data_IF_523684422828
#
_entry.id   IF_523684422828
#
_cell.length_a   1.000
_cell.length_b   1.000
_cell.length_c   1.000
_cell.angle_alpha   90.00
_cell.angle_beta   90.00
_cell.angle_gamma   90.00
#
_symmetry.space_group_name_H-M   'P 1'
#
loop_
_entity.id
_entity.type
_entity.pdbx_description
1 polymer ?
#
# COMPACT_ATOMS: atom_id res chain seq x y z
N UNK A 1 -22.94 3.31 -2.73
CA UNK A 1 -21.90 4.50 -2.47
C UNK A 1 -21.72 4.88 -1.07
N UNK A 2 -20.74 4.54 -0.46
CA UNK A 2 -20.58 4.83 1.18
C UNK A 2 -19.61 5.82 1.62
N UNK A 3 -19.87 7.18 1.31
CA UNK A 3 -18.62 7.89 1.40
C UNK A 3 -17.52 7.81 2.91
N UNK A 4 -16.49 7.42 2.43
CA UNK A 4 -15.50 7.85 3.53
C UNK A 4 -15.61 8.59 4.33
N UNK A 5 -15.61 8.95 5.92
CA UNK A 5 -15.42 10.26 6.44
C UNK A 5 -14.45 11.10 6.39
N UNK A 6 -14.35 12.01 5.66
CA UNK A 6 -12.97 13.06 5.94
C UNK A 6 -12.02 12.89 6.58
N UNK A 7 -12.72 12.60 8.44
CA UNK A 7 -12.07 12.98 9.29
C UNK A 7 -11.18 11.74 9.54
N UNK A 8 -11.18 10.67 9.15
CA UNK A 8 -10.17 9.67 9.50
C UNK A 8 -9.10 9.17 8.22
N UNK A 9 -9.37 9.82 6.80
CA UNK A 9 -8.54 10.56 6.17
C UNK A 9 -7.40 11.57 6.10
N UNK A 10 -7.80 12.42 6.85
CA UNK A 10 -6.37 13.24 7.77
C UNK A 10 -5.59 12.76 8.58
N UNK A 11 -6.12 11.88 9.68
CA UNK A 11 -5.02 11.49 10.64
C UNK A 11 -4.51 10.68 10.24
N UNK A 12 -4.40 9.64 9.00
CA UNK A 12 -3.57 8.72 8.42
C UNK A 12 -2.73 9.60 7.42
N UNK A 13 -2.94 10.93 7.04
CA UNK A 13 -1.73 11.20 6.32
C UNK A 13 -0.95 12.11 7.34
N UNK A 14 -1.06 13.01 8.17
CA UNK A 14 -0.45 13.51 9.38
C UNK A 14 0.53 12.10 10.02
N UNK A 15 0.29 11.13 10.09
CA UNK A 15 1.09 10.02 10.91
C UNK A 15 2.58 9.84 9.99
N UNK A 16 2.58 10.64 8.48
CA UNK A 16 3.28 9.88 7.74
C UNK A 16 4.76 11.02 7.55
N UNK A 17 4.27 12.12 8.12
CA UNK A 17 5.07 13.17 8.07
C UNK A 17 6.26 13.51 8.89
N UNK A 18 6.42 12.78 10.54
CA UNK A 18 6.52 12.93 11.51
C UNK A 18 7.77 12.37 12.04
N UNK A 19 8.17 10.88 11.67
CA UNK A 19 9.19 10.57 11.64
C UNK A 19 9.89 10.38 10.06
N UNK A 20 11.32 10.91 10.30
CA UNK A 20 12.67 11.03 9.38
C UNK A 20 12.97 9.52 8.42
N UNK A 21 11.75 8.54 8.76
CA UNK A 21 11.66 7.16 8.44
C UNK A 21 10.39 6.88 7.49
N UNK A 22 10.65 7.09 5.93
CA UNK A 22 10.25 7.27 4.62
C UNK A 22 9.08 5.73 4.33
N UNK A 23 8.70 4.57 5.30
CA UNK A 23 8.40 3.51 5.10
C UNK A 23 6.41 4.26 5.22
N UNK A 24 5.36 3.94 3.85
CA UNK A 24 4.17 4.40 3.72
C UNK A 24 3.38 3.33 4.20
N UNK A 25 2.79 2.62 4.58
CA UNK A 25 2.47 1.20 4.89
C UNK A 25 0.27 1.20 4.29
N UNK A 26 0.12 0.43 3.32
CA UNK A 26 -1.68 0.54 3.15
C UNK A 26 -1.80 -0.71 3.90
N UNK A 27 -3.03 -0.60 4.34
CA UNK A 27 -3.73 -1.72 4.93
C UNK A 27 -4.98 -1.71 3.90
N UNK A 28 -5.35 -3.10 3.70
CA UNK A 28 -6.83 -3.33 3.05
C UNK A 28 -7.14 -4.79 3.27
N UNK A 29 -8.41 -4.82 3.54
CA UNK A 29 -8.86 -6.31 4.02
C UNK A 29 -7.90 -7.44 4.25
N UNK A 30 -7.05 -6.94 5.16
CA UNK A 30 -6.95 -7.62 5.69
C UNK A 30 -5.13 -8.23 6.02
N UNK A 31 -5.00 -7.18 4.98
CA UNK A 31 -3.79 -7.31 4.21
C UNK A 31 -2.70 -6.33 4.48
N UNK A 32 -1.59 -6.16 4.72
CA UNK A 32 -0.66 -4.97 4.74
C UNK A 32 0.20 -4.93 3.79
N UNK A 33 0.56 -3.70 3.45
CA UNK A 33 1.63 -3.48 2.34
C UNK A 33 2.53 -2.16 2.91
N UNK A 34 3.70 -2.58 2.75
CA UNK A 34 5.05 -1.64 3.10
C UNK A 34 4.99 -0.79 1.65
N UNK A 35 5.26 0.14 1.67
CA UNK A 35 5.82 1.32 0.54
C UNK A 35 7.28 1.62 0.88
N UNK A 36 7.75 2.16 -0.38
CA UNK A 36 9.22 2.13 -0.20
C UNK A 36 9.92 2.96 -1.21
N UNK A 37 10.72 4.43 -1.10
CA UNK A 37 11.25 5.04 -2.67
C UNK A 37 12.08 4.36 -2.62
N UNK A 38 12.06 3.58 -4.72
CA UNK A 38 13.24 3.39 -5.18
C UNK A 38 13.71 4.60 -5.84
N UNK A 39 14.91 5.53 -5.20
CA UNK A 39 15.81 6.95 -5.68
C UNK A 39 16.27 6.34 -7.07
N UNK A 40 16.78 5.49 -7.30
CA UNK A 40 17.53 4.79 -8.37
C UNK A 40 16.63 5.10 -9.66
N UNK A 41 15.36 4.47 -9.51
CA UNK A 41 14.08 4.24 -10.53
C UNK A 41 13.58 5.42 -10.81
N UNK A 42 13.51 5.86 -9.49
CA UNK A 42 12.44 7.26 -9.26
C UNK A 42 11.27 7.08 -9.31
N UNK A 43 10.95 5.08 -8.36
CA UNK A 43 9.50 5.15 -8.57
C UNK A 43 9.46 4.27 -7.04
N UNK A 44 8.35 4.15 -6.41
CA UNK A 44 7.46 3.61 -5.42
C UNK A 44 7.05 2.14 -5.62
N UNK A 45 8.33 1.39 -4.41
CA UNK A 45 7.86 0.20 -4.39
C UNK A 45 7.12 -0.26 -3.24
N UNK A 46 6.22 -1.38 -3.68
CA UNK A 46 5.53 -1.90 -2.16
C UNK A 46 5.28 -3.40 -2.73
N UNK A 47 5.10 -4.15 -0.81
CA UNK A 47 5.46 -5.59 -1.05
C UNK A 47 3.98 -5.49 0.25
N UNK A 48 3.69 -6.00 -0.37
CA UNK A 48 2.41 -7.07 0.48
C UNK A 48 2.49 -8.45 1.25
N UNK A 49 2.27 -8.24 2.65
CA UNK A 49 2.43 -8.68 3.73
C UNK A 49 1.18 -9.63 4.14
N UNK A 50 1.25 -10.75 4.87
CA UNK A 50 -0.04 -11.85 5.20
C UNK A 50 -0.30 -12.41 4.00
N UNK A 51 -0.12 -13.01 2.58
CA UNK A 51 -0.21 -13.95 1.74
C UNK A 51 0.68 -15.12 2.16
N UNK A 52 0.79 -16.10 1.50
CA UNK A 52 1.35 -17.45 1.89
C UNK A 52 3.09 -17.48 1.66
N UNK A 53 3.44 -18.26 2.21
CA UNK A 53 5.04 -17.85 2.45
C UNK A 53 5.81 -18.25 1.37
N UNK A 54 5.50 -19.01 0.50
CA UNK A 54 5.84 -19.17 -1.10
C UNK A 54 5.25 -18.23 -1.95
N UNK A 55 4.67 -16.71 -1.82
CA UNK A 55 4.20 -16.11 -3.06
C UNK A 55 4.57 -14.14 -2.20
N UNK A 56 5.85 -13.86 -3.21
CA UNK A 56 5.72 -12.62 -2.91
C UNK A 56 5.18 -11.68 -4.16
N UNK A 57 4.19 -11.00 -3.87
CA UNK A 57 3.93 -9.84 -4.50
C UNK A 57 4.24 -8.73 -4.15
N UNK A 58 5.03 -8.25 -5.24
CA UNK A 58 5.33 -6.76 -5.65
C UNK A 58 4.97 -5.69 -6.34
N UNK A 59 4.43 -4.67 -6.30
CA UNK A 59 4.03 -3.76 -6.63
C UNK A 59 4.91 -2.46 -6.95
N UNK A 60 4.78 -1.92 -8.06
CA UNK A 60 5.16 -0.42 -8.43
C UNK A 60 4.72 0.77 -8.79
N UNK A 61 4.83 1.69 -8.36
CA UNK A 61 4.02 3.02 -9.14
C UNK A 61 4.77 4.04 -9.04
N UNK A 62 4.17 5.71 -10.33
CA UNK A 62 4.79 6.49 -9.36
C UNK A 62 4.41 7.68 -8.77
N UNK A 63 3.34 6.94 -7.86
CA UNK A 63 2.46 7.73 -7.03
C UNK A 63 1.95 7.14 -6.00
N UNK A 64 2.11 7.71 -4.97
CA UNK A 64 1.43 6.87 -3.80
C UNK A 64 -0.46 6.24 -4.10
N UNK A 65 -0.67 7.14 -4.78
CA UNK A 65 -2.31 6.63 -5.20
C UNK A 65 -2.24 5.41 -5.85
N UNK A 66 -1.31 5.69 -7.00
CA UNK A 66 -1.54 4.49 -7.91
C UNK A 66 -1.15 3.21 -7.34
N UNK A 67 -0.10 3.28 -6.27
CA UNK A 67 0.38 2.47 -5.59
C UNK A 67 -0.56 1.91 -4.60
N UNK A 68 -1.74 2.47 -4.08
CA UNK A 68 -2.39 2.53 -3.29
C UNK A 68 -3.64 1.70 -4.41
N UNK A 69 -4.15 1.95 -5.52
CA UNK A 69 -4.75 1.28 -6.00
C UNK A 69 -4.52 0.09 -6.51
N UNK A 70 -3.25 -0.24 -7.33
CA UNK A 70 -2.03 -1.42 -7.31
C UNK A 70 -2.53 -2.37 -6.53
N UNK A 71 -1.71 -2.43 -4.85
CA UNK A 71 -2.20 -2.91 -3.46
C UNK A 71 -3.50 -3.50 -3.39
N UNK A 72 -4.49 -2.71 -3.81
CA UNK A 72 -5.62 -3.18 -3.73
C UNK A 72 -6.39 -4.23 -4.74
N UNK A 73 -5.65 -4.00 -5.52
CA UNK A 73 -6.26 -4.72 -7.20
C UNK A 73 -4.86 -6.18 -7.09
N UNK A 74 -4.09 -6.17 -6.63
CA UNK A 74 -3.18 -7.35 -6.04
C UNK A 74 -4.05 -7.88 -5.05
N UNK A 75 -4.06 -7.74 -3.91
CA UNK A 75 -5.19 -8.22 -2.89
C UNK A 75 -6.26 -9.25 -3.44
N UNK A 76 -7.43 -8.26 -4.22
CA UNK A 76 -8.24 -8.78 -4.79
C UNK A 76 -8.40 -10.13 -5.60
N UNK A 77 -7.14 -10.25 -6.42
CA UNK A 77 -6.62 -10.85 -7.30
C UNK A 77 -6.31 -12.23 -6.64
N UNK A 78 -5.08 -11.79 -5.07
CA UNK A 78 -5.21 -13.09 -4.66
C UNK A 78 -6.12 -13.96 -4.33
N UNK A 79 -6.89 -13.16 -3.55
CA UNK A 79 -8.05 -13.59 -3.19
C UNK A 79 -9.47 -14.55 -3.89
N UNK A 80 -9.13 -13.98 -5.16
CA UNK A 80 -9.87 -14.74 -6.10
C UNK A 80 -9.41 -15.89 -6.66
N UNK A 81 -8.22 -16.20 -6.09
CA UNK A 81 -7.32 -17.29 -6.52
C UNK A 81 -7.12 -18.23 -5.62
N UNK A 82 -7.66 -17.88 -4.34
CA UNK A 82 -7.82 -18.86 -3.32
C UNK A 82 -9.13 -19.07 -3.11
#
# INVERSE_FOLDING_TARGET
>A
MRKLKEGERKRLVDFVDARSDKRKVFYYEGFYSSLVADVESNRLVGKIEGIDKDEDIIYEGKTVRECEDKFREAVSRYRKKK
#
